data_IF_483893996915
#
_entry.id   IF_483893996915
#
_cell.length_a   1.000
_cell.length_b   1.000
_cell.length_c   1.000
_cell.angle_alpha   90.00
_cell.angle_beta   90.00
_cell.angle_gamma   90.00
#
_symmetry.space_group_name_H-M   'P 1'
#
loop_
_entity.id
_entity.type
_entity.pdbx_description
1 polymer ?
#
# COMPACT_ATOMS: atom_id res chain seq x y z
N UNK A 1 -7.76 -15.11 -7.75
CA UNK A 1 -8.61 -13.87 -7.57
C UNK A 1 -9.37 -14.30 -8.95
N UNK A 2 -10.61 -13.87 -8.45
CA UNK A 2 -11.70 -13.54 -9.62
C UNK A 2 -11.82 -12.44 -10.87
N UNK A 3 -11.78 -12.74 -11.93
CA UNK A 3 -11.48 -12.42 -13.48
C UNK A 3 -12.11 -10.81 -13.29
N UNK A 4 -13.13 -10.69 -12.92
CA UNK A 4 -13.72 -10.04 -13.02
C UNK A 4 -12.58 -8.56 -11.90
N UNK A 5 -12.93 -9.11 -10.58
CA UNK A 5 -11.43 -8.32 -9.39
C UNK A 5 -10.50 -7.84 -10.18
N UNK A 6 -9.58 -8.46 -10.73
CA UNK A 6 -8.69 -8.35 -11.75
C UNK A 6 -8.98 -7.46 -12.35
N UNK A 7 -10.17 -7.04 -13.47
CA UNK A 7 -9.90 -6.13 -14.18
C UNK A 7 -10.59 -4.50 -13.71
N UNK A 8 -11.42 -4.60 -12.70
CA UNK A 8 -11.87 -3.55 -11.70
C UNK A 8 -10.27 -3.34 -11.16
N UNK A 9 -9.39 -3.76 -10.66
CA UNK A 9 -8.14 -3.65 -9.87
C UNK A 9 -7.36 -2.73 -10.85
N UNK A 10 -7.05 -2.96 -12.53
CA UNK A 10 -6.78 -2.70 -13.34
C UNK A 10 -7.11 -1.20 -13.51
N UNK A 11 -8.89 -1.32 -13.77
CA UNK A 11 -9.52 0.00 -14.22
C UNK A 11 -8.96 1.07 -13.41
N UNK A 12 -9.12 1.05 -11.85
CA UNK A 12 -8.77 2.13 -11.31
C UNK A 12 -7.58 2.32 -10.50
N UNK A 13 -6.68 1.55 -10.89
CA UNK A 13 -5.09 1.42 -10.71
C UNK A 13 -4.61 2.94 -11.92
N UNK A 14 -5.28 2.59 -13.26
CA UNK A 14 -5.62 3.59 -14.36
C UNK A 14 -6.54 4.78 -13.89
N UNK A 15 -7.32 4.95 -13.26
CA UNK A 15 -8.00 5.58 -13.15
C UNK A 15 -7.98 6.44 -12.16
N UNK A 16 -7.23 6.10 -11.15
CA UNK A 16 -6.52 7.22 -10.04
C UNK A 16 -5.50 7.92 -10.11
N UNK A 17 -4.39 7.59 -10.93
CA UNK A 17 -3.44 8.70 -11.32
C UNK A 17 -4.11 9.93 -12.43
N UNK A 18 -5.03 9.02 -13.94
CA UNK A 18 -6.15 10.00 -14.56
C UNK A 18 -6.47 11.04 -13.81
N UNK A 19 -7.53 10.41 -12.63
CA UNK A 19 -8.35 11.75 -11.95
C UNK A 19 -7.67 12.92 -11.11
N UNK A 20 -6.39 12.11 -11.05
CA UNK A 20 -5.53 13.22 -9.69
C UNK A 20 -4.88 13.49 -11.07
N UNK A 21 -4.52 13.81 -11.91
CA UNK A 21 -3.77 14.62 -13.38
C UNK A 21 -5.06 15.35 -13.53
N UNK A 22 -6.11 15.30 -13.79
CA UNK A 22 -7.37 16.13 -14.17
C UNK A 22 -7.81 17.43 -13.07
N UNK A 23 -7.52 16.73 -11.90
CA UNK A 23 -7.94 17.51 -10.22
C UNK A 23 -6.68 18.57 -10.54
N UNK A 24 -5.26 17.84 -10.39
CA UNK A 24 -4.43 19.02 -10.01
C UNK A 24 -4.40 20.41 -11.46
N UNK A 25 -4.87 19.79 -12.49
CA UNK A 25 -4.82 21.04 -13.97
C UNK A 25 -6.26 21.26 -13.94
N UNK A 26 -7.14 21.26 -13.09
CA UNK A 26 -8.70 21.90 -13.28
C UNK A 26 -9.14 22.26 -11.78
N UNK A 27 -8.75 21.88 -10.86
CA UNK A 27 -9.55 22.43 -9.66
C UNK A 27 -9.07 22.78 -8.37
N UNK A 28 -7.67 23.02 -9.04
CA UNK A 28 -6.36 24.20 -8.01
C UNK A 28 -5.90 25.19 -8.31
N UNK A 29 -5.62 26.19 -7.93
CA UNK A 29 -5.06 26.88 -8.36
C UNK A 29 -3.59 27.14 -8.09
N UNK A 30 -2.47 28.26 -8.58
CA UNK A 30 -1.35 27.95 -7.78
C UNK A 30 -1.12 28.33 -6.56
N UNK A 31 -2.28 28.45 -5.51
CA UNK A 31 -1.78 28.44 -4.51
C UNK A 31 -2.60 27.21 -3.91
N UNK A 32 -3.14 26.55 -4.76
CA UNK A 32 -3.01 24.80 -4.22
C UNK A 32 -4.54 24.67 -3.53
N UNK A 33 -4.87 25.99 -3.73
CA UNK A 33 -6.55 26.38 -3.09
C UNK A 33 -7.23 25.32 -4.01
N UNK A 34 -8.18 24.79 -3.68
CA UNK A 34 -9.98 24.24 -4.36
C UNK A 34 -10.97 25.46 -4.96
N UNK A 35 -10.58 25.60 -6.53
CA UNK A 35 -11.35 26.57 -7.01
C UNK A 35 -12.88 25.91 -7.25
N UNK A 36 -13.56 25.12 -6.75
CA UNK A 36 -14.91 24.48 -6.64
C UNK A 36 -14.93 23.15 -7.82
N UNK A 37 -14.33 22.50 -8.30
CA UNK A 37 -14.49 21.86 -9.73
C UNK A 37 -15.01 20.42 -9.38
N UNK A 38 -15.37 19.25 -9.42
CA UNK A 38 -15.64 18.32 -9.46
C UNK A 38 -14.71 17.44 -8.82
N UNK A 39 -14.66 16.57 -7.92
CA UNK A 39 -14.01 15.97 -7.28
C UNK A 39 -13.63 14.32 -7.63
N UNK A 40 -12.62 15.07 -8.78
CA UNK A 40 -12.51 13.75 -9.64
C UNK A 40 -11.88 12.18 -8.74
N UNK A 41 -10.72 12.75 -8.09
CA UNK A 41 -9.91 11.58 -7.18
C UNK A 41 -11.20 10.70 -5.76
N UNK A 42 -11.96 11.69 -5.33
CA UNK A 42 -12.02 11.33 -4.33
C UNK A 42 -13.79 10.36 -4.43
N UNK A 43 -14.10 10.84 -6.11
CA UNK A 43 -15.39 10.24 -7.31
C UNK A 43 -14.92 8.96 -6.86
N UNK A 44 -13.47 8.52 -7.51
CA UNK A 44 -12.96 7.18 -8.09
C UNK A 44 -12.84 6.33 -7.29
N UNK A 45 -12.07 7.06 -5.97
CA UNK A 45 -11.58 6.27 -4.58
C UNK A 45 -13.12 5.98 -3.68
N UNK A 46 -14.33 6.56 -4.39
CA UNK A 46 -15.48 6.41 -3.48
C UNK A 46 -15.95 5.02 -4.36
N UNK A 47 -15.81 5.13 -5.69
CA UNK A 47 -16.46 4.40 -6.82
C UNK A 47 -15.43 2.70 -6.56
N UNK A 48 -14.31 2.77 -6.27
CA UNK A 48 -13.42 1.53 -6.04
C UNK A 48 -13.26 0.95 -4.70
N UNK A 49 -14.11 2.10 -3.38
CA UNK A 49 -14.41 1.82 -2.11
C UNK A 49 -15.72 0.59 -2.53
N UNK A 50 -16.81 1.05 -3.61
CA UNK A 50 -17.89 0.37 -3.38
C UNK A 50 -18.13 -0.96 -4.16
N UNK A 51 -17.40 -0.67 -5.12
CA UNK A 51 -16.85 -2.11 -5.75
C UNK A 51 -16.26 -2.93 -5.09
N UNK A 52 -14.94 -2.74 -4.78
CA UNK A 52 -14.38 -3.79 -4.10
C UNK A 52 -15.03 -3.96 -2.73
N UNK A 53 -15.75 -3.56 -1.90
CA UNK A 53 -16.55 -3.97 -0.84
C UNK A 53 -17.81 -4.60 -1.38
N UNK A 54 -18.66 -4.56 -2.35
CA UNK A 54 -19.37 -5.41 -2.71
C UNK A 54 -18.52 -6.65 -3.49
N UNK A 55 -17.64 -6.92 -3.74
CA UNK A 55 -16.35 -7.63 -4.31
C UNK A 55 -16.30 -8.65 -2.93
N UNK A 56 -15.93 -8.14 -1.94
CA UNK A 56 -15.50 -8.47 -0.76
C UNK A 56 -16.82 -9.43 -0.19
N UNK A 57 -18.04 -9.35 -0.33
CA UNK A 57 -19.00 -10.32 0.41
C UNK A 57 -18.70 -11.48 -0.60
N UNK A 58 -18.58 -11.67 -1.14
CA UNK A 58 -18.22 -13.23 -1.76
C UNK A 58 -16.71 -13.93 -0.94
N UNK A 59 -16.13 -13.34 -0.23
CA UNK A 59 -15.00 -13.92 0.27
C UNK A 59 -15.81 -14.49 1.61
N UNK A 60 -14.68 -15.70 2.28
CA UNK A 60 -15.52 -16.44 3.19
C UNK A 60 -15.44 -15.27 4.64
N UNK A 61 -16.39 -15.40 5.58
CA UNK A 61 -15.98 -14.85 6.75
C UNK A 61 -14.64 -15.18 7.78
N UNK A 62 -14.33 -14.48 8.67
CA UNK A 62 -12.77 -14.89 9.66
C UNK A 62 -13.07 -16.35 9.98
N UNK A 63 -13.91 -16.64 10.04
CA UNK A 63 -14.09 -17.85 11.10
C UNK A 63 -14.01 -18.75 9.76
N UNK A 64 -14.65 -18.84 9.11
CA UNK A 64 -14.43 -20.13 7.50
C UNK A 64 -12.75 -20.45 7.19
N UNK A 65 -11.82 -19.70 8.09
CA UNK A 65 -10.49 -19.59 7.17
C UNK A 65 -9.66 -20.69 8.13
N UNK A 66 -9.45 -21.44 8.25
CA UNK A 66 -8.76 -22.57 8.80
C UNK A 66 -7.56 -22.61 8.24
N UNK A 67 -7.04 -22.35 6.94
CA UNK A 67 -5.50 -22.40 6.69
C UNK A 67 -4.26 -21.87 6.90
N UNK A 68 -3.56 -22.39 7.68
CA UNK A 68 -2.21 -21.18 7.50
C UNK A 68 -1.69 -20.31 6.57
N UNK A 69 -1.08 -19.79 7.18
CA UNK A 69 -0.68 -18.08 6.30
C UNK A 69 -0.08 -18.55 5.08
N UNK A 70 0.80 -19.78 5.17
CA UNK A 70 1.84 -20.39 4.33
C UNK A 70 0.61 -21.01 3.36
N UNK A 71 -0.37 -20.98 3.45
CA UNK A 71 -1.51 -22.44 2.75
C UNK A 71 -2.11 -21.23 1.83
N UNK A 72 -2.09 -19.99 2.58
CA UNK A 72 -3.35 -18.89 2.02
C UNK A 72 -3.05 -18.24 0.97
N UNK A 73 -1.22 -17.86 1.32
CA UNK A 73 -0.51 -16.74 0.22
C UNK A 73 0.88 -17.78 0.19
N UNK A 74 0.43 -18.19 -1.52
CA UNK A 74 1.67 -19.06 -1.93
C UNK A 74 2.26 -18.31 -2.94
N UNK A 75 3.33 -18.22 -3.37
CA UNK A 75 3.97 -17.78 -4.29
C UNK A 75 4.20 -18.66 -5.30
N UNK A 76 2.91 -19.12 -6.11
CA UNK A 76 3.33 -20.27 -7.16
C UNK A 76 3.55 -19.61 -8.68
N UNK A 77 3.17 -18.40 -8.91
CA UNK A 77 3.77 -17.47 -10.05
C UNK A 77 4.99 -16.97 -10.00
N UNK A 78 5.67 -16.96 -11.36
CA UNK A 78 7.07 -15.97 -11.41
C UNK A 78 7.15 -14.79 -11.22
N UNK A 79 6.09 -14.16 -11.92
CA UNK A 79 5.43 -13.07 -11.99
C UNK A 79 5.16 -12.65 -10.21
N UNK A 80 4.36 -13.02 -9.60
CA UNK A 80 4.07 -13.02 -8.34
C UNK A 80 5.39 -12.80 -7.25
N UNK A 81 6.17 -13.97 -7.79
CA UNK A 81 7.32 -13.46 -7.27
C UNK A 81 8.03 -12.69 -7.21
N UNK A 82 8.24 -12.19 -8.94
CA UNK A 82 9.17 -11.21 -9.02
C UNK A 82 8.77 -9.84 -8.57
N UNK A 83 7.56 -10.01 -8.88
CA UNK A 83 6.97 -8.41 -7.57
C UNK A 83 6.80 -8.02 -6.11
N UNK A 84 7.09 -9.21 -5.27
CA UNK A 84 7.16 -9.31 -4.22
C UNK A 84 8.70 -9.09 -3.98
N UNK A 85 9.48 -9.91 -4.85
CA UNK A 85 11.03 -9.74 -4.54
C UNK A 85 11.34 -7.76 -5.00
N UNK A 86 10.75 -7.52 -5.60
CA UNK A 86 11.16 -6.50 -6.33
C UNK A 86 10.35 -5.17 -5.35
N UNK A 87 9.45 -4.99 -4.67
CA UNK A 87 8.53 -4.63 -3.75
C UNK A 87 9.71 -4.47 -2.85
N UNK A 88 10.48 -5.72 -1.95
CA UNK A 88 11.41 -5.51 -0.63
C UNK A 88 12.38 -4.46 -1.36
N UNK A 89 12.60 -4.78 -2.79
CA UNK A 89 14.10 -4.14 -3.08
C UNK A 89 13.81 -2.58 -3.19
N UNK A 90 12.51 -2.27 -3.44
CA UNK A 90 12.59 -0.99 -3.80
C UNK A 90 11.86 -0.21 -2.60
N UNK A 91 11.54 -1.21 -1.32
CA UNK A 91 11.65 -0.46 -0.20
C UNK A 91 12.97 -0.17 0.81
N UNK A 92 13.97 -0.92 0.37
CA UNK A 92 15.41 -0.66 0.78
C UNK A 92 16.42 -0.02 -0.70
N UNK A 93 15.68 0.85 -1.27
CA UNK A 93 16.48 1.40 -2.14
C UNK A 93 15.35 2.92 -2.17
N UNK A 94 14.46 2.57 -1.33
CA UNK A 94 13.69 3.94 -0.83
C UNK A 94 14.45 4.41 0.44
N UNK A 95 14.81 3.88 1.38
CA UNK A 95 15.36 3.84 2.49
C UNK A 95 16.24 4.63 2.39
N UNK A 96 17.71 3.93 1.01
CA UNK A 96 18.66 4.78 0.89
C UNK A 96 18.60 5.97 0.12
N UNK A 97 17.71 6.37 -0.39
CA UNK A 97 17.63 7.27 -1.38
C UNK A 97 16.92 8.43 -0.34
N UNK A 98 16.29 7.97 0.79
CA UNK A 98 16.00 8.95 1.88
C UNK A 98 17.41 9.17 2.25
N UNK A 99 18.33 8.41 2.72
CA UNK A 99 19.08 8.95 3.48
C UNK A 99 20.32 10.30 2.51
N UNK A 100 20.24 9.68 1.26
CA UNK A 100 20.84 10.91 0.36
C UNK A 100 20.25 11.51 -0.11
N UNK A 101 19.21 11.93 0.24
CA UNK A 101 18.42 13.47 -0.02
C UNK A 101 17.43 13.93 1.19
N UNK A 102 17.87 13.11 2.25
CA UNK A 102 17.26 14.05 3.39
C UNK A 102 18.37 14.25 4.69
N UNK A 103 20.07 13.45 4.38
CA UNK A 103 21.04 13.73 4.83
C UNK A 103 20.58 12.77 6.43
N UNK A 104 22.10 12.74 7.19
CA UNK A 104 22.14 12.11 8.17
C UNK A 104 21.66 12.75 9.48
N UNK A 105 20.78 13.45 9.32
CA UNK A 105 19.44 14.27 10.99
C UNK A 105 19.05 13.44 11.69
N UNK A 106 18.70 13.25 12.83
CA UNK A 106 18.52 11.88 13.95
C UNK A 106 16.60 11.83 12.90
N UNK A 107 15.73 12.41 12.47
CA UNK A 107 14.53 11.69 12.33
C UNK A 107 14.50 11.35 10.80
N UNK A 108 15.32 11.69 9.82
CA UNK A 108 15.45 11.26 8.49
C UNK A 108 16.19 9.86 8.75
N UNK A 109 17.49 9.74 9.81
CA UNK A 109 18.07 8.54 9.75
C UNK A 109 17.21 7.58 10.15
N UNK A 110 16.56 7.64 11.40
CA UNK A 110 15.50 7.13 11.78
C UNK A 110 15.10 6.52 11.00
N UNK A 111 13.71 7.17 10.26
CA UNK A 111 12.81 6.48 9.11
C UNK A 111 13.81 5.73 8.09
N UNK A 112 14.63 6.01 7.71
CA UNK A 112 15.46 5.56 6.88
C UNK A 112 15.91 4.02 7.29
N UNK A 113 16.24 3.92 8.51
CA UNK A 113 16.28 2.71 9.32
C UNK A 113 15.02 1.83 9.40
N UNK A 114 14.76 2.68 9.72
CA UNK A 114 13.45 1.77 10.23
C UNK A 114 12.34 1.35 9.06
N UNK A 115 12.78 1.95 7.40
CA UNK A 115 11.88 1.48 6.11
C UNK A 115 12.78 0.14 5.26
N UNK A 116 14.40 0.75 5.91
CA UNK A 116 15.50 -0.68 5.58
C UNK A 116 15.15 -1.82 6.37
N UNK A 117 14.85 -1.56 7.67
CA UNK A 117 13.82 -2.83 8.68
C UNK A 117 12.98 -3.22 8.13
N UNK A 118 11.78 -2.80 7.51
CA UNK A 118 10.45 -2.97 7.27
C UNK A 118 10.73 -4.18 5.94
N UNK A 119 11.74 -3.08 4.76
CA UNK A 119 12.16 -4.43 3.59
C UNK A 119 12.83 -5.49 3.63
N UNK A 120 13.81 -5.37 5.05
CA UNK A 120 14.29 -6.43 5.16
C UNK A 120 13.33 -7.51 5.67
N UNK A 121 12.72 -6.89 6.37
CA UNK A 121 11.59 -8.20 7.42
C UNK A 121 10.39 -8.84 6.12
N UNK A 122 10.56 -7.56 5.00
CA UNK A 122 9.66 -8.41 4.00
C UNK A 122 9.99 -9.33 3.51
N UNK A 123 11.27 -9.40 2.87
CA UNK A 123 12.14 -10.03 2.60
C UNK A 123 12.32 -11.27 3.21
N UNK A 124 12.45 -11.41 4.60
CA UNK A 124 12.97 -12.59 5.12
C UNK A 124 11.93 -13.18 5.18
N UNK A 125 10.44 -12.90 5.71
CA UNK A 125 9.10 -13.36 5.67
C UNK A 125 8.69 -14.33 4.37
N UNK A 126 8.80 -13.61 3.07
CA UNK A 126 8.91 -14.14 1.62
C UNK A 126 10.18 -15.19 1.59
N UNK A 127 10.69 -14.52 1.99
CA UNK A 127 12.62 -16.09 1.89
C UNK A 127 12.08 -17.58 2.77
N UNK A 128 11.71 -16.96 4.07
CA UNK A 128 11.18 -18.36 4.95
C UNK A 128 9.59 -19.26 4.76
N UNK A 129 9.13 -17.76 4.41
CA UNK A 129 7.77 -18.90 3.86
C UNK A 129 7.90 -19.55 2.34
N UNK A 130 8.83 -19.20 1.47
CA UNK A 130 9.73 -19.86 0.51
C UNK A 130 10.19 -21.32 0.85
N UNK A 131 11.25 -21.37 1.54
CA UNK A 131 12.00 -22.15 1.86
C UNK A 131 11.49 -23.74 3.21
N UNK A 132 10.24 -22.72 4.32
CA UNK A 132 10.15 -23.75 5.79
C UNK A 132 8.56 -23.75 5.85
N UNK A 133 7.59 -22.61 5.00
CA UNK A 133 6.53 -22.60 5.67
C UNK A 133 6.09 -21.52 6.88
N UNK A 134 7.08 -22.16 7.45
CA UNK A 134 7.17 -21.04 8.98
C UNK A 134 8.07 -19.95 9.04
N UNK A 135 7.99 -18.66 9.52
CA UNK A 135 8.44 -17.79 9.92
C UNK A 135 7.97 -16.92 10.87
N UNK A 136 8.43 -15.81 11.79
CA UNK A 136 8.14 -15.38 12.88
C UNK A 136 7.27 -14.39 12.14
N UNK A 137 5.61 -14.59 12.71
CA UNK A 137 4.49 -13.46 12.15
C UNK A 137 4.94 -11.70 12.89
N UNK A 138 5.93 -11.56 13.91
CA UNK A 138 6.58 -10.63 14.25
C UNK A 138 7.27 -9.85 13.30
N UNK A 139 7.70 -10.90 12.17
CA UNK A 139 8.38 -9.88 10.92
C UNK A 139 7.92 -8.91 10.20
N UNK A 140 6.12 -9.07 10.00
CA UNK A 140 5.27 -8.54 9.04
C UNK A 140 5.00 -7.22 10.20
N UNK A 141 4.99 -7.21 11.51
CA UNK A 141 4.36 -6.06 12.28
C UNK A 141 5.54 -4.93 12.09
N UNK A 142 7.02 -5.19 11.93
CA UNK A 142 8.25 -4.26 11.66
C UNK A 142 7.26 -3.24 10.51
N UNK A 143 7.02 -3.44 9.04
CA UNK A 143 6.12 -2.71 8.16
C UNK A 143 5.27 -1.81 9.05
N UNK A 144 4.08 -2.68 9.69
CA UNK A 144 3.17 -1.89 10.10
C UNK A 144 3.58 -0.88 11.07
N UNK A 145 4.69 -0.90 11.78
CA UNK A 145 5.11 -0.06 12.64
C UNK A 145 5.59 1.31 12.20
N UNK A 146 6.54 0.83 10.88
CA UNK A 146 6.89 1.52 10.44
C UNK A 146 5.95 2.94 9.48
N UNK A 147 4.90 2.34 8.67
CA UNK A 147 3.69 2.76 8.40
C UNK A 147 3.14 3.56 9.50
N UNK A 148 2.79 3.06 10.37
CA UNK A 148 2.49 4.29 11.45
C UNK A 148 2.71 5.25 11.93
N UNK A 149 4.31 4.96 12.27
CA UNK A 149 5.65 6.36 12.64
C UNK A 149 5.21 7.25 11.53
N UNK A 150 5.36 6.34 10.05
CA UNK A 150 5.62 7.69 8.98
C UNK A 150 4.26 8.24 9.01
N UNK A 151 3.09 7.43 9.36
CA UNK A 151 1.87 8.01 9.07
C UNK A 151 1.53 9.60 9.84
N UNK A 152 2.21 9.25 11.38
CA UNK A 152 2.68 10.25 12.21
C UNK A 152 3.14 11.57 11.99
N UNK A 153 4.17 11.10 11.71
CA UNK A 153 5.35 12.34 11.04
C UNK A 153 4.76 12.72 9.63
N UNK A 154 4.23 12.59 8.68
CA UNK A 154 3.52 13.07 7.76
C UNK A 154 2.61 13.97 8.17
N UNK A 155 1.70 13.46 8.87
CA UNK A 155 0.72 13.57 9.60
C UNK A 155 0.54 15.60 10.36
N UNK A 156 1.76 15.25 11.20
CA UNK A 156 2.37 16.18 11.76
C UNK A 156 2.48 17.21 11.49
N UNK A 157 4.04 17.13 10.38
CA UNK A 157 4.65 17.74 9.81
C UNK A 157 3.72 18.71 8.48
N UNK A 158 2.34 18.62 8.33
CA UNK A 158 1.13 18.65 7.76
C UNK A 158 0.30 19.62 8.67
N UNK A 159 -0.14 19.23 9.51
CA UNK A 159 -0.97 19.49 10.49
C UNK A 159 -1.16 21.21 10.13
N UNK A 160 -0.41 21.81 10.56
CA UNK A 160 -0.54 23.21 10.52
C UNK A 160 -0.63 24.09 8.77
N UNK A 161 -0.52 22.89 7.39
CA UNK A 161 -0.61 23.37 6.40
C UNK A 161 -2.68 23.35 6.34
N UNK A 162 -3.59 24.75 5.90
CA UNK A 162 -4.44 25.03 5.67
C UNK A 162 -5.44 24.15 4.10
N UNK A 163 -4.39 23.98 3.31
CA UNK A 163 -4.98 22.93 2.21
C UNK A 163 -4.23 21.91 2.34
N UNK A 164 -5.70 21.05 2.51
CA UNK A 164 -5.63 19.77 2.26
C UNK A 164 -5.25 19.48 0.66
N UNK A 165 -5.38 19.92 -0.11
CA UNK A 165 -5.21 19.06 -1.51
C UNK A 165 -3.58 18.65 -1.56
N UNK A 166 -2.71 19.22 -0.57
CA UNK A 166 -1.17 19.22 -0.89
C UNK A 166 -1.25 17.36 -0.19
N UNK A 167 -1.67 17.21 0.92
CA UNK A 167 -1.37 16.02 1.76
C UNK A 167 -1.91 14.94 1.62
N UNK A 168 -3.49 15.11 1.68
CA UNK A 168 -4.96 14.50 1.72
C UNK A 168 -4.21 13.08 1.28
N UNK A 169 -3.88 12.85 0.25
CA UNK A 169 -3.66 11.95 -0.67
C UNK A 169 -2.49 10.76 -0.20
N UNK A 170 -1.72 11.70 0.22
CA UNK A 170 -0.11 10.65 1.12
C UNK A 170 -0.64 10.17 2.52
N UNK A 171 -1.79 11.10 2.98
CA UNK A 171 -2.12 10.49 4.55
C UNK A 171 -3.22 8.97 4.03
N UNK A 172 -3.93 9.89 2.78
CA UNK A 172 -4.89 8.52 2.81
C UNK A 172 -4.54 7.25 2.58
N UNK A 173 -3.29 7.03 1.60
CA UNK A 173 -1.93 6.03 1.41
C UNK A 173 -2.06 5.75 2.50
N UNK A 174 -1.13 6.66 3.46
CA UNK A 174 -0.47 5.25 4.55
C UNK A 174 -1.50 5.16 5.90
N UNK A 175 -2.64 5.71 5.91
CA UNK A 175 -3.83 4.73 6.38
C UNK A 175 -3.91 3.70 5.60
N UNK A 176 -4.51 3.32 4.26
CA UNK A 176 -4.28 2.51 3.73
C UNK A 176 -3.53 1.02 3.72
N UNK A 177 -2.57 1.61 3.52
CA UNK A 177 -1.03 0.53 3.93
C UNK A 177 -1.28 0.00 5.11
N UNK A 178 -1.09 1.01 6.18
CA UNK A 178 -1.04 0.75 7.75
C UNK A 178 -2.34 -0.08 7.47
N UNK A 179 -3.51 -0.22 6.86
CA UNK A 179 -4.60 -0.79 7.37
C UNK A 179 -4.28 -2.79 6.60
N UNK A 180 -3.94 -2.55 5.21
CA UNK A 180 -3.65 -3.45 4.75
C UNK A 180 -2.53 -4.31 5.12
N UNK A 181 -1.27 -3.44 5.53
CA UNK A 181 -0.16 -4.63 6.10
C UNK A 181 -0.96 -4.83 7.41
N UNK A 182 -1.46 -4.28 8.42
CA UNK A 182 -1.85 -4.39 9.33
C UNK A 182 -3.02 -5.85 9.12
N UNK A 183 -3.81 -5.96 8.58
CA UNK A 183 -4.72 -7.29 7.68
C UNK A 183 -3.99 -8.76 7.44
N UNK A 184 -2.87 -7.71 6.66
CA UNK A 184 -1.85 -9.20 6.17
C UNK A 184 -1.39 -9.73 7.43
N UNK A 185 -0.70 -8.96 8.20
CA UNK A 185 -0.47 -9.16 9.73
C UNK A 185 -1.40 -10.26 10.71
N UNK A 186 -2.33 -9.92 10.58
CA UNK A 186 -3.11 -10.59 11.20
C UNK A 186 -4.04 -12.17 11.04
N UNK A 187 -3.42 -11.95 9.36
CA UNK A 187 -3.20 -13.64 8.66
C UNK A 187 -2.21 -14.61 9.48
N UNK A 188 -1.02 -13.88 10.06
CA UNK A 188 0.12 -14.64 10.74
C UNK A 188 -0.11 -14.90 12.12
N UNK A 189 -1.32 -14.55 12.28
CA UNK A 189 -1.61 -14.41 13.79
C UNK A 189 -3.48 -14.98 14.05
N UNK A 190 -3.01 -16.24 12.47
CA UNK A 190 -4.79 -16.79 12.90
C UNK A 190 -5.68 -16.05 12.90
N UNK A 191 -5.75 -14.90 13.19
CA UNK A 191 -6.84 -13.57 12.86
C UNK A 191 -7.18 -12.89 11.56
N UNK A 192 -6.67 -13.14 10.73
CA UNK A 192 -7.32 -12.38 9.37
C UNK A 192 -8.74 -12.78 8.44
N UNK A 193 -9.01 -12.08 8.49
CA UNK A 193 -10.44 -11.87 7.38
C UNK A 193 -10.09 -11.67 5.82
N UNK A 194 -10.40 -12.40 5.09
CA UNK A 194 -10.40 -11.75 3.54
C UNK A 194 -11.25 -11.06 3.08
N UNK A 195 -12.27 -10.72 3.68
CA UNK A 195 -13.28 -9.63 3.68
C UNK A 195 -12.84 -8.36 4.00
N UNK A 196 -12.11 -8.35 5.21
CA UNK A 196 -11.44 -6.88 5.31
C UNK A 196 -10.22 -6.61 4.76
N UNK A 197 -9.39 -7.65 4.33
CA UNK A 197 -7.99 -7.25 3.59
C UNK A 197 -8.17 -6.99 2.20
N UNK A 198 -8.98 -7.71 1.66
CA UNK A 198 -9.38 -7.90 0.20
C UNK A 198 -9.32 -6.28 -0.25
N UNK A 199 -10.14 -5.18 0.04
CA UNK A 199 -10.94 -4.43 -0.41
C UNK A 199 -9.62 -3.17 0.61
N UNK A 200 -9.19 -3.53 1.62
CA UNK A 200 -8.41 -2.85 2.04
C UNK A 200 -6.90 -2.49 1.47
N UNK A 201 -6.68 -3.78 0.85
CA UNK A 201 -5.37 -3.84 -0.16
C UNK A 201 -5.63 -3.06 -1.66
N UNK A 202 -6.68 -3.69 -2.12
CA UNK A 202 -6.84 -2.77 -3.37
C UNK A 202 -7.41 -1.48 -3.38
N UNK A 203 -7.37 -0.71 -2.13
CA UNK A 203 -7.57 0.62 -1.87
C UNK A 203 -6.36 1.23 -2.19
N UNK A 204 -5.74 0.46 -1.10
CA UNK A 204 -4.08 0.94 -1.00
C UNK A 204 -3.64 0.94 -2.33
N UNK A 205 -3.82 0.13 -3.22
CA UNK A 205 -3.20 0.09 -4.72
C UNK A 205 -3.65 1.14 -5.66
N UNK A 206 -5.01 1.53 -5.32
CA UNK A 206 -5.56 2.78 -6.52
C UNK A 206 -4.89 3.88 -5.76
N UNK A 207 -4.59 4.08 -4.38
CA UNK A 207 -4.01 5.13 -3.60
C UNK A 207 -2.70 5.58 -4.08
N UNK A 208 -2.04 4.15 -3.89
CA UNK A 208 -0.57 4.20 -4.57
C UNK A 208 -0.41 4.77 -5.88
N UNK A 209 -1.02 3.88 -6.82
CA UNK A 209 -1.57 4.78 -8.19
C UNK A 209 -1.44 6.18 -8.21
N UNK A 210 -2.15 7.33 -7.55
CA UNK A 210 -2.66 8.12 -7.35
C UNK A 210 -1.33 9.23 -6.53
N UNK A 211 -0.90 8.84 -5.31
CA UNK A 211 0.30 9.04 -5.04
C UNK A 211 1.43 9.10 -6.07
N UNK A 212 1.90 8.33 -6.62
CA UNK A 212 2.73 8.03 -7.64
C UNK A 212 3.10 9.33 -8.53
N UNK A 213 1.83 9.75 -8.71
CA UNK A 213 1.86 11.05 -9.37
C UNK A 213 2.35 12.54 -8.68
N UNK A 214 1.41 12.71 -7.49
CA UNK A 214 2.06 13.71 -6.46
C UNK A 214 3.96 13.64 -6.83
N UNK A 215 3.81 12.12 -6.36
CA UNK A 215 5.75 12.12 -5.51
C UNK A 215 6.81 12.31 -6.90
N UNK A 216 5.56 11.95 -8.17
CA UNK A 216 6.65 11.54 -9.23
C UNK A 216 6.46 13.41 -9.80
N UNK A 217 5.50 14.51 -9.73
CA UNK A 217 5.91 15.46 -9.96
C UNK A 217 6.15 16.49 -9.14
N UNK A 218 6.43 16.35 -7.77
CA UNK A 218 7.14 16.53 -6.34
C UNK A 218 9.01 16.51 -6.58
N UNK A 219 9.40 15.48 -7.85
CA UNK A 219 10.38 14.49 -7.47
C UNK A 219 10.87 13.95 -6.26
N UNK A 220 9.95 13.62 -5.67
CA UNK A 220 10.26 12.90 -4.34
C UNK A 220 10.83 11.52 -4.85
N UNK A 221 11.83 10.88 -5.79
CA UNK A 221 12.03 9.65 -5.24
C UNK A 221 11.97 8.90 -4.33
N UNK A 222 12.52 9.27 -3.46
CA UNK A 222 12.56 8.13 -2.09
C UNK A 222 11.12 7.59 -1.68
N UNK A 223 10.03 9.08 -1.47
CA UNK A 223 8.35 8.75 -1.58
C UNK A 223 7.78 7.50 -2.43
N UNK A 224 8.42 8.17 -3.70
CA UNK A 224 8.05 7.23 -4.98
C UNK A 224 8.30 6.03 -4.95
N UNK A 225 9.73 5.32 -4.36
CA UNK A 225 9.93 4.25 -4.67
C UNK A 225 9.29 3.49 -3.33
N UNK A 226 8.96 4.26 -2.61
CA UNK A 226 8.23 3.51 -0.83
C UNK A 226 7.06 3.03 -1.37
N UNK A 227 6.58 3.91 -2.18
CA UNK A 227 4.95 3.77 -2.59
C UNK A 227 5.00 2.95 -4.22
N UNK A 228 5.74 2.71 -4.80
CA UNK A 228 5.70 1.14 -6.02
C UNK A 228 6.07 -0.12 -5.24
N UNK A 229 7.47 0.30 -4.10
CA UNK A 229 7.60 -0.83 -3.32
C UNK A 229 6.04 -1.32 -2.84
N UNK A 230 5.92 -0.42 -2.11
CA UNK A 230 4.34 -1.12 -1.25
C UNK A 230 3.26 -1.90 -1.92
N UNK A 231 3.59 -1.23 -2.94
CA UNK A 231 2.03 -1.48 -4.01
C UNK A 231 2.40 -2.90 -4.52
N UNK A 232 3.90 -2.73 -4.74
CA UNK A 232 4.37 -4.47 -5.91
C UNK A 232 4.02 -5.00 -4.90
N UNK A 233 4.50 -5.28 -3.34
CA UNK A 233 3.98 -6.14 -2.00
C UNK A 233 2.62 -6.98 -2.17
N UNK A 234 1.75 -5.38 -1.82
CA UNK A 234 0.13 -5.82 -1.80
C UNK A 234 -0.09 -6.66 -3.02
N UNK A 235 0.17 -5.86 -4.09
CA UNK A 235 -0.60 -6.37 -5.46
C UNK A 235 0.10 -8.05 -5.34
N UNK A 236 1.44 -8.87 -5.06
CA UNK A 236 1.84 -9.82 -4.81
C UNK A 236 1.01 -10.93 -4.32
N UNK A 237 0.78 -10.04 -2.71
CA UNK A 237 -0.10 -10.75 -1.78
C UNK A 237 -1.52 -11.09 -2.28
N UNK A 238 -1.96 -9.94 -2.79
CA UNK A 238 -3.39 -10.17 -3.49
C UNK A 238 -3.72 -11.20 -4.14
N UNK A 239 -2.62 -11.41 -5.37
CA UNK A 239 -2.77 -12.52 -6.10
C UNK A 239 -2.43 -13.82 -5.75
N UNK A 240 -1.37 -13.86 -4.66
CA UNK A 240 -0.47 -15.15 -3.97
C UNK A 240 -2.17 -15.90 -3.11
N UNK A 241 -3.31 -14.64 -2.89
CA UNK A 241 -4.05 -14.93 -1.64
C UNK A 241 -5.19 -15.06 -3.10
N UNK A 242 -5.59 -15.65 -4.21
CA UNK A 242 -6.23 -15.49 -5.36
C UNK A 242 -7.49 -16.77 -4.82
N UNK A 243 -7.13 -17.48 -4.42
CA UNK A 243 -7.81 -18.79 -4.09
C UNK A 243 -8.14 -19.17 -2.42
N UNK A 244 -9.07 -17.98 -2.32
CA UNK A 244 -9.73 -18.20 -0.40
C UNK A 244 -10.26 -19.11 -0.52
N UNK A 245 -11.51 -19.47 -2.09
CA UNK A 245 -11.95 -20.27 -2.11
C UNK A 245 -11.28 -21.71 -2.53
N UNK A 246 -10.95 -22.42 -1.48
CA UNK A 246 -10.46 -24.36 -1.87
C UNK A 246 -11.45 -24.68 -2.32
#
# INVERSE_FOLDING_TARGET
>A
MKTSDRLATILFLLAAPAARLLELKNNYDPAGLPTGGFPYLPAVLAAAAVVFLLSARGLPARDAVTADFGGIFRFDGQLTLTAAVLGGFLLLAAAALRLVSGGMAGLELILSVFLACSGAALLYALIAQRRSGAFAPTALLVPVCFLVVQLIVTYRANARDSVLGHFYVELLLLAALCLASLYLAAFAYRCGAPRSFAPAAHLALTLAAACCVDMALARRFAGLAACLGAALLLLAYLEAAGDFEG
#
